data_IF_257076543785
#
_entry.id   IF_257076543785
#
_cell.length_a   1.000
_cell.length_b   1.000
_cell.length_c   1.000
_cell.angle_alpha   90.00
_cell.angle_beta   90.00
_cell.angle_gamma   90.00
#
_symmetry.space_group_name_H-M   'P 1'
#
loop_
_entity.id
_entity.type
_entity.pdbx_description
1 polymer ?
#
# COMPACT_ATOMS: atom_id res chain seq x y z
N UNK A 1 -20.51 8.32 -2.09
CA UNK A 1 -19.16 7.63 -1.80
C UNK A 1 -18.08 8.15 -2.92
N UNK A 2 -18.32 9.09 -3.94
CA UNK A 2 -17.32 9.49 -4.33
C UNK A 2 -16.59 10.71 -3.17
N UNK A 3 -17.59 11.01 -2.38
CA UNK A 3 -16.04 11.97 -1.66
C UNK A 3 -14.80 10.83 -0.57
N UNK A 4 -15.73 9.94 -0.04
CA UNK A 4 -14.92 8.75 0.62
C UNK A 4 -13.50 8.53 0.10
N UNK A 5 -13.89 8.10 -1.48
CA UNK A 5 -13.20 7.62 -2.32
C UNK A 5 -11.88 8.78 -2.76
N UNK A 6 -12.10 10.06 -2.91
CA UNK A 6 -11.36 11.39 -2.95
C UNK A 6 -10.35 11.30 -1.61
N UNK A 7 -11.33 11.18 -0.61
CA UNK A 7 -10.11 11.74 0.75
C UNK A 7 -9.03 9.86 0.91
N UNK A 8 -9.93 8.83 0.80
CA UNK A 8 -8.51 7.37 0.89
C UNK A 8 -7.72 8.01 -0.32
N UNK A 9 -7.62 8.18 -1.63
CA UNK A 9 -6.52 8.53 -2.70
C UNK A 9 -5.88 9.95 -2.33
N UNK A 10 -6.44 10.75 -1.32
CA UNK A 10 -5.59 11.91 -0.83
C UNK A 10 -4.99 11.17 -0.21
N UNK A 11 -5.26 10.58 1.09
CA UNK A 11 -4.56 9.68 2.00
C UNK A 11 -3.37 8.98 1.63
N UNK A 12 -3.66 7.77 0.87
CA UNK A 12 -2.09 6.87 0.20
C UNK A 12 -1.54 8.07 -0.30
N UNK A 13 -1.43 9.35 -1.07
CA UNK A 13 -1.26 10.03 -1.82
C UNK A 13 -0.07 10.72 -0.62
N UNK A 14 -0.55 10.99 0.65
CA UNK A 14 -0.21 11.69 1.84
C UNK A 14 1.14 10.92 2.60
N UNK A 15 0.47 9.86 2.68
CA UNK A 15 1.47 8.20 3.50
C UNK A 15 2.17 8.00 2.10
N UNK A 16 2.49 8.56 0.77
CA UNK A 16 3.32 7.70 0.15
C UNK A 16 4.68 8.14 0.15
N UNK A 17 5.09 9.38 0.28
CA UNK A 17 6.20 9.60 0.39
C UNK A 17 7.22 9.48 1.65
N UNK A 18 6.69 9.23 3.07
CA UNK A 18 7.25 8.92 4.03
C UNK A 18 8.05 7.16 3.61
N UNK A 19 6.41 6.21 3.03
CA UNK A 19 6.88 4.91 3.23
C UNK A 19 7.73 5.03 1.70
N UNK A 20 8.23 5.58 0.76
CA UNK A 20 8.74 5.58 -0.44
C UNK A 20 10.45 6.18 -0.14
N UNK A 21 10.66 6.99 0.90
CA UNK A 21 11.82 7.37 1.17
C UNK A 21 12.25 6.47 1.88
N UNK A 22 11.80 5.36 2.50
CA UNK A 22 12.36 4.31 3.33
C UNK A 22 12.75 3.06 2.18
N UNK A 23 11.92 2.94 1.85
CA UNK A 23 11.60 1.61 0.53
C UNK A 23 13.16 1.88 -0.48
N UNK A 24 13.05 3.13 -1.10
CA UNK A 24 14.39 3.45 -2.01
C UNK A 24 15.85 3.35 -1.32
N UNK A 25 15.86 3.14 0.13
CA UNK A 25 16.88 2.73 0.83
C UNK A 25 17.48 1.46 0.82
N UNK A 26 16.49 1.17 1.38
CA UNK A 26 16.53 -0.33 1.86
C UNK A 26 16.21 -1.11 1.13
N UNK A 27 15.35 -1.27 -0.12
CA UNK A 27 14.30 -2.57 -0.67
C UNK A 27 15.80 -2.82 -1.93
N UNK A 28 16.61 -1.72 -2.67
CA UNK A 28 17.28 -1.86 -3.73
C UNK A 28 18.52 -3.16 -3.70
N UNK A 29 19.14 -2.88 -2.00
CA UNK A 29 20.21 -3.88 -1.61
C UNK A 29 19.43 -5.17 -0.67
N UNK A 30 18.22 -5.03 -0.82
CA UNK A 30 17.51 -6.24 0.21
C UNK A 30 17.91 -7.53 -0.61
N UNK A 31 18.49 -8.72 -0.06
CA UNK A 31 18.70 -10.02 -0.44
C UNK A 31 17.38 -10.59 0.02
N UNK A 32 16.82 -10.33 0.63
CA UNK A 32 15.38 -11.07 1.51
C UNK A 32 13.80 -10.30 0.60
N UNK A 33 13.80 -10.51 -0.63
CA UNK A 33 12.27 -9.81 -0.96
C UNK A 33 11.15 -9.36 -0.71
N UNK A 34 10.79 -9.26 0.06
CA UNK A 34 9.25 -9.40 0.72
C UNK A 34 8.21 -9.36 -0.43
N UNK A 35 8.43 -8.18 -1.77
CA UNK A 35 7.62 -8.02 -2.30
C UNK A 35 7.09 -9.63 -3.31
N UNK A 36 6.60 -10.39 -2.76
CA UNK A 36 6.10 -11.86 -3.31
C UNK A 36 4.60 -10.99 -3.44
N UNK A 37 4.47 -12.39 -4.54
CA UNK A 37 3.39 -12.16 -5.60
C UNK A 37 1.67 -12.45 -4.24
N UNK A 38 1.48 -12.91 -3.45
CA UNK A 38 0.96 -12.94 -2.55
C UNK A 38 0.29 -11.59 -1.68
N UNK A 39 1.29 -10.55 -1.55
CA UNK A 39 1.05 -9.33 -1.47
C UNK A 39 0.54 -8.24 -2.79
N UNK A 40 0.99 -8.99 -3.64
CA UNK A 40 0.33 -8.18 -4.52
C UNK A 40 -1.31 -8.56 -5.48
N UNK A 41 -2.21 -9.76 -4.21
CA UNK A 41 -3.50 -9.87 -4.61
C UNK A 41 -4.42 -8.82 -3.14
N UNK A 42 -5.09 -8.11 -4.28
CA UNK A 42 -6.52 -7.44 -3.86
C UNK A 42 -7.27 -7.81 -2.86
N UNK A 43 -7.79 -7.31 -1.88
CA UNK A 43 -8.59 -7.66 -0.58
C UNK A 43 -10.16 -7.32 -1.36
N UNK A 44 -11.20 -7.42 -0.87
CA UNK A 44 -12.10 -6.79 -1.36
C UNK A 44 -12.45 -5.96 -0.92
N UNK A 45 -12.00 -4.99 -0.24
CA UNK A 45 -12.27 -3.53 0.07
C UNK A 45 -10.77 -2.33 -0.76
N UNK A 46 -9.87 -3.07 -1.29
CA UNK A 46 -8.95 -2.42 -2.58
C UNK A 46 -10.03 -3.01 -3.59
N UNK A 47 -10.66 -4.05 -3.81
CA UNK A 47 -11.62 -4.02 -5.07
C UNK A 47 -12.96 -3.05 -5.66
N UNK A 48 -13.19 -2.96 -3.69
CA UNK A 48 -14.19 -1.38 -3.75
C UNK A 48 -13.55 -0.35 -4.04
N UNK A 49 -12.63 0.06 -3.72
CA UNK A 49 -11.90 1.52 -3.63
C UNK A 49 -11.29 1.64 -5.39
N UNK A 50 -10.84 0.20 -5.60
CA UNK A 50 -10.34 0.26 -7.49
C UNK A 50 -11.60 0.49 -8.40
N UNK A 51 -12.68 -0.19 -8.04
CA UNK A 51 -14.31 0.04 -8.61
C UNK A 51 -14.49 1.27 -8.58
N UNK A 52 -14.59 2.06 -7.73
CA UNK A 52 -15.53 3.65 -7.20
C UNK A 52 -14.13 4.17 -8.43
N UNK A 53 -12.68 4.16 -8.10
CA UNK A 53 -12.12 4.84 -9.09
C UNK A 53 -12.17 4.73 -10.81
N UNK A 54 -12.98 3.64 -11.21
CA UNK A 54 -12.97 3.38 -12.26
C UNK A 54 -11.83 2.58 -12.84
N UNK A 55 -11.12 2.14 -12.04
CA UNK A 55 -9.89 1.65 -12.57
C UNK A 55 -10.08 -0.12 -12.62
N UNK A 56 -11.27 -0.76 -12.41
CA UNK A 56 -11.60 -2.06 -12.76
C UNK A 56 -10.86 -2.75 -14.00
N UNK A 57 -9.84 -3.22 -13.95
CA UNK A 57 -9.27 -4.22 -15.19
C UNK A 57 -9.30 -5.71 -14.34
N UNK A 58 -9.67 -6.35 -15.87
CA UNK A 58 -10.50 -7.67 -15.67
C UNK A 58 -8.97 -8.80 -14.96
N UNK A 59 -8.13 -8.35 -14.22
CA UNK A 59 -6.76 -9.05 -13.72
C UNK A 59 -6.40 -8.16 -12.43
N UNK A 60 -7.16 -8.94 -12.09
CA UNK A 60 -6.97 -8.63 -10.03
C UNK A 60 -6.52 -10.20 -9.81
N UNK A 61 -6.57 -11.36 -10.39
CA UNK A 61 -5.95 -12.51 -10.30
C UNK A 61 -4.54 -12.73 -10.81
N UNK A 62 -3.79 -13.20 -10.23
CA UNK A 62 -2.61 -13.54 -10.70
C UNK A 62 -2.41 -15.38 -10.83
N UNK A 63 -1.88 -15.21 -11.89
CA UNK A 63 -1.43 -16.76 -12.15
C UNK A 63 -0.06 -17.10 -11.68
N UNK A 64 1.00 -16.28 -11.39
CA UNK A 64 2.19 -16.64 -10.75
C UNK A 64 1.42 -17.57 -8.91
N UNK A 65 3.02 -18.26 -8.49
CA UNK A 65 2.69 -18.75 -7.09
C UNK A 65 2.81 -17.52 -6.32
N UNK A 66 2.38 -18.11 -5.03
CA UNK A 66 2.19 -16.64 -3.93
C UNK A 66 3.58 -16.35 -3.46
N UNK A 67 4.94 -17.49 -4.29
CA UNK A 67 6.26 -16.95 -3.61
C UNK A 67 6.70 -16.31 -4.32
N UNK A 68 6.45 -16.31 -5.78
CA UNK A 68 7.12 -16.09 -6.62
C UNK A 68 7.24 -14.29 -6.25
N UNK A 69 8.07 -13.58 -7.51
CA UNK A 69 8.20 -12.11 -7.26
C UNK A 69 7.09 -11.35 -7.86
N UNK A 70 6.14 -10.37 -7.09
CA UNK A 70 4.75 -9.93 -6.92
C UNK A 70 4.93 -9.20 -8.73
N UNK A 71 3.73 -9.58 -9.17
CA UNK A 71 3.61 -9.14 -10.84
C UNK A 71 3.44 -7.15 -11.03
N UNK A 72 3.43 -7.18 -10.08
CA UNK A 72 3.85 -5.60 -10.31
C UNK A 72 5.47 -5.35 -9.71
N UNK A 73 6.26 -5.68 -9.13
CA UNK A 73 7.41 -5.54 -9.16
C UNK A 73 8.52 -5.57 -10.41
N UNK A 74 9.24 -4.08 -9.96
CA UNK A 74 10.13 -3.97 -11.52
C UNK A 74 11.71 -3.93 -11.02
N UNK A 75 12.69 -3.50 -11.94
CA UNK A 75 14.14 -3.37 -11.08
C UNK A 75 14.18 -2.40 -9.89
N UNK A 76 13.34 -1.38 -10.19
CA UNK A 76 13.20 0.30 -9.66
C UNK A 76 12.12 -0.05 -8.45
N UNK A 77 11.70 -1.17 -8.19
CA UNK A 77 9.97 -1.20 -7.27
C UNK A 77 9.07 -1.50 -7.87
N UNK A 78 8.23 -1.03 -7.47
CA UNK A 78 6.64 -1.23 -7.55
C UNK A 78 6.18 -0.51 -9.05
N UNK A 79 5.91 -0.61 -10.10
CA UNK A 79 5.43 0.32 -10.73
C UNK A 79 4.18 0.73 -10.44
N UNK A 80 2.98 0.32 -9.78
CA UNK A 80 1.72 1.13 -9.55
C UNK A 80 2.05 2.27 -8.45
N UNK A 81 1.26 2.83 -8.62
CA UNK A 81 1.27 4.35 -7.70
C UNK A 81 1.00 3.76 -6.56
N UNK A 82 1.17 4.32 -5.33
CA UNK A 82 0.67 3.68 -3.89
C UNK A 82 -1.06 3.33 -3.64
N UNK A 83 -1.88 4.37 -3.96
CA UNK A 83 -3.33 4.85 -3.97
C UNK A 83 -3.70 3.19 -5.21
N UNK A 84 -3.11 2.90 -5.88
CA UNK A 84 -3.10 1.42 -6.61
C UNK A 84 -2.34 0.57 -5.85
N UNK A 85 -1.77 0.07 -5.54
CA UNK A 85 -1.40 -0.62 -4.84
C UNK A 85 -2.65 -1.79 -3.97
N UNK A 86 -2.05 -2.95 -3.76
CA UNK A 86 -3.19 -3.93 -3.01
C UNK A 86 -3.36 -2.81 -1.06
N UNK A 87 -4.18 -2.49 -0.16
CA UNK A 87 -3.89 -2.21 0.98
C UNK A 87 -2.21 -2.69 2.16
N UNK A 88 -2.07 -3.81 1.67
CA UNK A 88 -1.02 -4.58 2.20
C UNK A 88 -0.31 -4.01 2.12
N UNK A 89 0.66 -3.65 0.97
CA UNK A 89 1.82 -2.63 0.31
C UNK A 89 2.19 -1.47 1.45
N UNK A 90 0.91 -1.07 2.10
CA UNK A 90 0.79 0.69 2.84
C UNK A 90 0.84 0.05 4.01
N UNK A 91 0.71 -1.31 4.68
CA UNK A 91 0.96 -1.50 6.29
C UNK A 91 1.69 -2.57 6.84
N UNK A 92 2.20 -3.36 5.54
CA UNK A 92 3.11 -4.45 6.23
C UNK A 92 4.82 -3.63 5.99
N UNK A 93 5.67 -3.60 6.99
CA UNK A 93 6.41 -3.42 6.88
C UNK A 93 7.96 -4.80 7.04
N UNK A 94 8.72 -4.76 6.59
CA UNK A 94 9.48 -6.16 7.16
C UNK A 94 10.83 -5.17 8.35
N UNK A 95 11.49 -5.93 9.00
CA UNK A 95 12.37 -5.48 10.27
C UNK A 95 13.73 -4.67 9.29
N UNK A 96 14.15 -4.90 8.22
CA UNK A 96 15.02 -4.00 7.84
C UNK A 96 14.30 -2.45 7.09
N UNK A 97 12.82 -2.57 7.31
CA UNK A 97 12.05 -1.23 7.22
C UNK A 97 11.83 -0.55 8.26
N UNK A 98 11.22 -1.42 9.26
CA UNK A 98 11.29 -0.88 10.51
C UNK A 98 12.40 0.01 11.18
N UNK A 99 13.66 -0.59 11.05
CA UNK A 99 14.75 -0.65 11.04
C UNK A 99 15.47 1.13 10.83
N UNK A 100 15.09 1.36 9.49
CA UNK A 100 15.47 2.44 8.58
C UNK A 100 14.62 3.43 9.16
N UNK A 101 13.18 3.07 9.65
CA UNK A 101 12.38 3.70 10.19
C UNK A 101 12.41 4.58 11.55
N UNK A 102 12.91 3.24 12.07
CA UNK A 102 13.50 3.80 13.85
C UNK A 102 14.32 5.36 13.87
N UNK A 103 15.48 5.12 12.50
CA UNK A 103 16.30 5.82 12.84
C UNK A 103 15.48 7.38 12.57
N UNK A 104 14.55 7.92 12.06
CA UNK A 104 13.65 8.75 11.85
C UNK A 104 13.71 9.61 13.00
N UNK A 105 13.22 10.76 13.33
CA UNK A 105 13.17 11.55 14.58
C UNK A 105 11.90 11.22 14.94
N UNK A 106 10.90 11.10 16.21
CA UNK A 106 10.33 10.91 16.79
C UNK A 106 8.79 11.60 16.54
N UNK A 107 8.99 12.70 15.67
CA UNK A 107 8.29 13.44 14.88
C UNK A 107 7.59 13.16 14.10
N UNK A 108 8.90 12.72 12.75
CA UNK A 108 8.45 12.27 11.81
C UNK A 108 7.95 10.93 12.22
N UNK A 109 8.08 9.83 12.43
CA UNK A 109 7.40 8.63 12.93
C UNK A 109 5.95 9.00 13.37
N UNK A 110 5.67 9.85 14.05
CA UNK A 110 4.08 10.14 15.06
C UNK A 110 3.61 10.92 13.84
N UNK A 111 4.16 11.89 13.39
CA UNK A 111 3.31 12.33 11.78
C UNK A 111 2.88 10.79 10.90
N UNK A 112 3.82 10.38 10.45
CA UNK A 112 3.66 9.01 9.64
C UNK A 112 2.67 8.24 10.17
N UNK A 113 2.55 8.05 11.42
CA UNK A 113 1.44 6.89 11.81
C UNK A 113 0.14 7.59 12.24
N UNK A 114 0.19 8.82 12.30
CA UNK A 114 -1.20 9.50 12.36
C UNK A 114 -2.17 9.72 10.65
N UNK A 115 -1.75 9.59 9.96
CA UNK A 115 -1.85 9.51 8.57
C UNK A 115 -1.99 8.45 7.92
N UNK A 116 -1.27 7.20 8.79
CA UNK A 116 -1.68 6.11 8.62
C UNK A 116 -2.96 5.61 8.91
N UNK A 117 -2.88 5.84 10.22
CA UNK A 117 -4.59 6.11 11.19
C UNK A 117 -5.65 6.41 10.16
N UNK A 118 -5.29 7.79 9.58
CA UNK A 118 -6.24 8.25 8.57
C UNK A 118 -6.86 7.55 7.80
N UNK A 119 -5.92 6.95 7.48
CA UNK A 119 -5.65 6.43 5.84
C UNK A 119 -6.37 4.72 5.73
N UNK A 120 -6.16 4.55 7.55
CA UNK A 120 -6.97 2.58 7.68
C UNK A 120 -8.49 2.97 8.17
N UNK A 121 -8.56 4.53 8.70
CA UNK A 121 -10.08 4.90 9.37
C UNK A 121 -11.29 5.10 8.12
N UNK A 122 -10.39 5.60 7.39
CA UNK A 122 -11.47 5.59 5.93
C UNK A 122 -10.89 4.76 5.19
N UNK A 123 -10.54 4.00 5.45
CA UNK A 123 -10.82 2.42 4.70
C UNK A 123 -11.73 1.38 5.30
N UNK A 124 -11.72 1.28 6.29
CA UNK A 124 -13.12 1.00 7.16
C UNK A 124 -14.18 1.61 7.36
N UNK A 125 -14.35 2.95 7.16
CA UNK A 125 -15.60 3.32 6.75
C UNK A 125 -16.01 2.76 5.23
N UNK A 126 -15.12 3.32 4.34
CA UNK A 126 -15.69 2.47 3.02
C UNK A 126 -16.17 1.02 2.99
N UNK A 127 -15.86 0.46 3.88
CA UNK A 127 -16.55 -1.53 4.39
C UNK A 127 -17.28 -1.07 4.69
N UNK A 128 -17.28 -0.45 5.75
CA UNK A 128 -19.37 -0.23 6.09
C UNK A 128 -19.88 0.19 5.36
N UNK A 129 -19.68 1.06 4.19
CA UNK A 129 -20.71 1.53 3.45
C UNK A 129 -21.14 0.86 2.03
N UNK A 130 -20.50 -0.78 1.86
CA UNK A 130 -20.21 -1.31 1.61
C UNK A 130 -20.96 -2.60 1.61
N UNK A 131 -21.14 -2.80 2.83
CA UNK A 131 -21.97 -4.18 3.71
C UNK A 131 -23.22 -3.36 3.98
N UNK A 132 -23.90 -2.36 3.64
CA UNK A 132 -25.22 -1.65 3.79
C UNK A 132 -26.03 -2.06 2.77
#
# INVERSE_FOLDING_TARGET
>A
MEKIQSDLKKAFNAVSPYIQRHTSKVCPSCSKVCCINKHGNYDEVDMVFIRALGLDSADNKSDKPDTDPCRFLQEDGCFLPRYKRPFRCTWYFCEKLLESMRADSAKEYKSFISVLQDLQGLRRKLLEMNSA
#
